data_IF_208541488707
#
_entry.id   IF_208541488707
#
_cell.length_a   1.000
_cell.length_b   1.000
_cell.length_c   1.000
_cell.angle_alpha   90.00
_cell.angle_beta   90.00
_cell.angle_gamma   90.00
#
_symmetry.space_group_name_H-M   'P 1'
#
loop_
_entity.id
_entity.type
_entity.pdbx_description
1 polymer ?
#
# COMPACT_ATOMS: atom_id res chain seq x y z
N UNK A 1 -6.10 7.72 -5.08
CA UNK A 1 -5.21 7.46 -4.02
C UNK A 1 -4.95 8.04 -2.56
N UNK A 2 -4.28 9.37 -2.56
CA UNK A 2 -3.58 9.72 -1.34
C UNK A 2 -5.02 10.06 -0.38
N UNK A 3 -5.88 10.41 -0.96
CA UNK A 3 -7.40 10.41 -0.40
C UNK A 3 -8.49 9.44 0.00
N UNK A 4 -8.04 8.34 -0.30
CA UNK A 4 -8.38 6.98 -0.18
C UNK A 4 -7.70 6.08 0.72
N UNK A 5 -8.42 5.86 2.29
CA UNK A 5 -7.59 5.34 3.37
C UNK A 5 -7.61 3.90 3.03
N UNK A 6 -8.86 3.07 2.36
CA UNK A 6 -8.66 1.86 2.29
C UNK A 6 -8.64 1.58 0.57
N UNK A 7 -7.72 0.36 0.09
CA UNK A 7 -7.59 -0.59 -1.04
C UNK A 7 -8.23 -1.87 -1.01
N UNK A 8 -8.63 -2.32 -2.17
CA UNK A 8 -8.70 -3.93 -2.54
C UNK A 8 -7.79 -4.43 -3.34
N UNK A 9 -7.29 -5.30 -3.33
CA UNK A 9 -5.87 -5.81 -3.87
C UNK A 9 -6.19 -7.99 -4.64
N UNK A 10 -6.19 -7.79 -5.42
CA UNK A 10 -5.85 -9.11 -6.10
C UNK A 10 -4.96 -9.52 -7.03
N UNK A 11 -4.90 -10.90 -6.88
CA UNK A 11 -3.84 -11.34 -7.93
C UNK A 11 -4.79 -12.58 -8.71
N UNK A 12 -4.89 -11.96 -9.82
CA UNK A 12 -5.61 -13.07 -11.23
C UNK A 12 -5.24 -14.21 -11.43
N UNK A 13 -3.71 -13.80 -11.51
CA UNK A 13 -3.07 -14.44 -12.32
C UNK A 13 -1.71 -15.24 -11.69
N UNK A 14 -1.36 -16.67 -11.00
CA UNK A 14 -0.41 -16.96 -10.65
C UNK A 14 1.09 -17.60 -11.07
N UNK A 15 2.43 -17.16 -10.67
CA UNK A 15 3.25 -17.85 -11.05
C UNK A 15 3.17 -19.29 -11.61
N UNK A 16 2.79 -19.92 -10.83
CA UNK A 16 1.99 -21.65 -11.37
C UNK A 16 1.31 -21.88 -12.61
N UNK A 17 1.22 -20.97 -13.32
CA UNK A 17 0.05 -21.11 -14.24
C UNK A 17 -1.34 -21.21 -13.75
N UNK A 18 -1.57 -21.00 -12.79
CA UNK A 18 -3.02 -20.97 -12.17
C UNK A 18 -4.03 -19.72 -12.30
N UNK A 19 -4.71 -19.36 -12.78
CA UNK A 19 -5.59 -18.48 -13.25
C UNK A 19 -7.06 -18.59 -11.97
N UNK A 20 -6.73 -17.52 -11.15
CA UNK A 20 -7.45 -17.65 -10.11
C UNK A 20 -8.59 -16.27 -10.42
N UNK A 21 -9.00 -15.89 -11.58
CA UNK A 21 -10.54 -14.98 -11.65
C UNK A 21 -9.67 -14.49 -13.47
N UNK A 22 -10.16 -13.98 -13.84
CA UNK A 22 -10.47 -13.18 -15.51
C UNK A 22 -10.87 -11.64 -14.86
N UNK A 23 -10.69 -10.35 -16.06
CA UNK A 23 -11.33 -9.49 -15.78
C UNK A 23 -12.44 -9.48 -15.46
N UNK A 24 -13.19 -9.66 -15.82
CA UNK A 24 -15.20 -9.94 -15.43
C UNK A 24 -15.20 -10.05 -14.17
N UNK A 25 -14.36 -11.03 -13.39
CA UNK A 25 -14.98 -11.46 -12.26
C UNK A 25 -13.75 -10.69 -11.21
N UNK A 26 -12.75 -10.32 -11.37
CA UNK A 26 -12.11 -9.26 -10.66
C UNK A 26 -12.92 -7.50 -11.00
N UNK A 27 -13.24 -6.92 -11.76
CA UNK A 27 -14.74 -6.51 -12.08
C UNK A 27 -15.74 -6.28 -11.00
N UNK A 28 -16.15 -7.78 -10.78
CA UNK A 28 -17.29 -7.97 -9.69
C UNK A 28 -16.58 -8.08 -8.22
N UNK A 29 -15.68 -8.32 -8.17
CA UNK A 29 -14.63 -8.20 -7.13
C UNK A 29 -14.61 -6.40 -6.32
N UNK A 30 -14.20 -5.73 -7.40
CA UNK A 30 -14.08 -4.02 -7.31
C UNK A 30 -15.45 -3.82 -7.40
N UNK A 31 -16.91 -4.05 -7.74
CA UNK A 31 -17.77 -3.73 -7.37
C UNK A 31 -18.48 -4.24 -5.64
N UNK A 32 -17.97 -5.50 -5.38
CA UNK A 32 -18.19 -6.12 -3.90
C UNK A 32 -17.72 -5.09 -3.13
N UNK A 33 -16.34 -4.76 -3.17
CA UNK A 33 -15.63 -3.97 -2.51
C UNK A 33 -16.27 -2.79 -2.24
N UNK A 34 -16.48 -2.10 -2.85
CA UNK A 34 -17.46 -0.43 -3.08
C UNK A 34 -18.56 -0.83 -1.98
N UNK A 35 -19.23 -1.53 -1.82
CA UNK A 35 -20.09 -1.96 -0.58
C UNK A 35 -19.93 -1.48 0.49
N UNK A 36 -18.36 -1.63 0.93
CA UNK A 36 -17.54 -1.97 1.77
C UNK A 36 -16.87 -0.02 2.31
N UNK A 37 -17.58 0.52 1.04
CA UNK A 37 -16.85 2.22 0.71
C UNK A 37 -15.35 2.42 0.58
N UNK A 38 -14.60 1.01 -0.29
CA UNK A 38 -13.11 1.13 -0.76
C UNK A 38 -13.75 1.38 -2.27
N UNK A 39 -12.62 2.52 -2.92
CA UNK A 39 -12.64 2.97 -4.21
C UNK A 39 -10.98 2.74 -4.75
N UNK A 40 -10.39 2.22 -4.33
CA UNK A 40 -9.12 2.16 -4.85
C UNK A 40 -8.80 0.44 -4.82
N UNK A 41 -8.34 0.57 -6.04
CA UNK A 41 -8.49 -1.13 -6.56
C UNK A 41 -6.50 -1.60 -6.90
N UNK A 42 -6.31 -1.87 -6.52
CA UNK A 42 -5.09 -2.88 -7.33
C UNK A 42 -5.14 -4.16 -8.15
N UNK A 43 -4.59 -4.15 -9.07
CA UNK A 43 -4.81 -5.59 -10.03
C UNK A 43 -3.27 -5.78 -10.13
N UNK A 44 -3.11 -7.25 -9.70
CA UNK A 44 -1.77 -8.11 -9.62
C UNK A 44 -2.41 -9.21 -10.76
N UNK A 45 -1.12 -9.53 -11.18
CA UNK A 45 -1.27 -10.99 -12.01
C UNK A 45 -1.66 -10.44 -13.29
N UNK A 46 -1.58 -9.23 -14.23
CA UNK A 46 -3.31 -9.20 -15.18
C UNK A 46 -1.97 -9.62 -16.67
N UNK A 47 -0.69 -9.25 -16.26
CA UNK A 47 0.24 -9.39 -17.57
C UNK A 47 0.60 -10.90 -18.46
N UNK A 48 0.94 -10.79 -19.38
CA UNK A 48 1.88 -12.42 -20.03
C UNK A 48 2.43 -13.03 -19.01
N UNK A 49 1.36 -14.43 -18.56
CA UNK A 49 1.68 -14.94 -17.64
C UNK A 49 1.69 -14.91 -16.31
N UNK A 50 1.49 -13.89 -15.94
CA UNK A 50 0.81 -13.83 -15.00
C UNK A 50 1.91 -12.89 -13.54
N UNK A 51 1.68 -12.82 -12.45
CA UNK A 51 2.59 -12.46 -11.37
C UNK A 51 3.93 -13.04 -11.76
N UNK A 52 4.54 -12.82 -11.54
CA UNK A 52 6.28 -12.91 -11.32
C UNK A 52 6.93 -13.39 -12.69
N UNK A 53 6.07 -14.02 -13.67
CA UNK A 53 6.38 -14.27 -14.92
C UNK A 53 6.61 -13.40 -16.12
N UNK A 54 7.61 -13.45 -16.77
CA UNK A 54 7.89 -13.13 -18.50
C UNK A 54 8.16 -11.69 -18.35
N UNK A 55 8.52 -10.88 -17.02
CA UNK A 55 8.77 -9.71 -16.86
C UNK A 55 10.53 -9.71 -18.07
N UNK A 56 10.09 -8.44 -19.04
CA UNK A 56 9.63 -7.03 -18.79
C UNK A 56 8.15 -7.18 -19.56
N UNK A 57 7.44 -8.19 -19.90
CA UNK A 57 6.33 -8.14 -21.41
C UNK A 57 4.95 -8.01 -20.52
N UNK A 58 4.94 -6.51 -20.13
CA UNK A 58 3.51 -5.97 -19.73
C UNK A 58 2.34 -5.59 -20.30
N UNK A 59 2.44 -7.00 -21.37
CA UNK A 59 0.74 -7.11 -22.59
C UNK A 59 -0.39 -7.86 -21.46
N UNK A 60 -1.66 -7.34 -22.00
CA UNK A 60 -2.17 -7.85 -20.94
C UNK A 60 -2.84 -9.25 -21.07
N UNK A 61 -2.50 -10.34 -20.82
CA UNK A 61 -2.68 -11.61 -20.75
C UNK A 61 -4.23 -12.27 -21.60
N UNK A 62 -3.88 -13.09 -22.43
CA UNK A 62 -5.32 -13.44 -23.40
C UNK A 62 -6.40 -14.55 -22.35
N UNK A 63 -6.02 -15.20 -21.64
CA UNK A 63 -6.88 -15.71 -20.82
C UNK A 63 -7.51 -15.59 -19.58
N UNK A 64 -7.05 -13.81 -19.66
CA UNK A 64 -7.73 -12.87 -18.46
C UNK A 64 -9.17 -12.46 -19.50
N UNK A 65 -8.88 -12.38 -20.79
CA UNK A 65 -9.51 -11.22 -21.33
C UNK A 65 -8.91 -10.20 -22.40
N UNK A 66 -7.36 -10.21 -22.52
CA UNK A 66 -6.55 -9.65 -23.57
C UNK A 66 -6.74 -7.83 -23.43
N UNK A 67 -6.01 -7.16 -24.33
CA UNK A 67 -6.12 -6.19 -24.26
C UNK A 67 -7.68 -5.03 -24.21
N UNK A 68 -8.40 -5.79 -25.38
CA UNK A 68 -9.47 -5.49 -24.93
C UNK A 68 -10.26 -5.50 -23.71
N UNK A 69 -10.25 -6.59 -23.15
CA UNK A 69 -10.93 -6.55 -21.59
C UNK A 69 -10.23 -5.71 -20.59
N UNK A 70 -9.07 -5.69 -20.70
CA UNK A 70 -8.08 -4.75 -19.60
C UNK A 70 -8.51 -3.42 -19.78
N UNK A 71 -8.48 -3.20 -21.42
CA UNK A 71 -8.62 -1.83 -21.41
C UNK A 71 -10.80 -1.54 -20.82
N UNK A 72 -11.40 -2.08 -21.19
CA UNK A 72 -12.67 -2.32 -20.66
C UNK A 72 -13.04 -1.94 -19.24
N UNK A 73 -12.00 -3.02 -18.63
CA UNK A 73 -12.13 -3.03 -16.85
C UNK A 73 -11.85 -1.67 -16.78
N UNK A 74 -10.14 -1.13 -16.77
CA UNK A 74 -9.75 -0.15 -16.51
C UNK A 74 -11.34 1.28 -16.34
N UNK A 75 -11.41 1.20 -17.54
CA UNK A 75 -13.02 2.01 -18.16
C UNK A 75 -13.73 1.94 -17.01
N UNK A 76 -14.41 0.51 -16.84
CA UNK A 76 -15.60 0.47 -16.35
C UNK A 76 -15.47 0.95 -14.52
N UNK A 77 -13.89 0.62 -14.25
CA UNK A 77 -13.62 0.75 -13.06
C UNK A 77 -13.80 2.68 -12.59
N UNK A 78 -12.76 3.36 -13.71
CA UNK A 78 -13.09 4.73 -14.00
C UNK A 78 -14.63 4.94 -13.93
N UNK A 79 -15.30 4.64 -14.83
CA UNK A 79 -16.95 5.38 -14.61
C UNK A 79 -17.43 5.25 -13.50
N UNK A 80 -17.45 4.12 -12.71
CA UNK A 80 -18.01 3.88 -11.63
C UNK A 80 -17.71 4.50 -10.52
N UNK A 81 -16.53 4.97 -11.06
CA UNK A 81 -15.84 6.34 -9.74
C UNK A 81 -14.81 5.62 -8.90
N UNK A 82 -14.16 4.61 -9.71
CA UNK A 82 -13.49 3.95 -9.04
C UNK A 82 -11.81 4.69 -9.11
N UNK A 83 -10.64 3.96 -8.90
CA UNK A 83 -9.32 4.10 -9.36
C UNK A 83 -8.89 2.44 -9.18
N UNK A 84 -7.99 2.55 -10.44
CA UNK A 84 -7.25 1.20 -10.48
C UNK A 84 -5.52 1.28 -10.52
N UNK A 85 -4.82 0.80 -9.82
CA UNK A 85 -3.45 0.61 -9.48
C UNK A 85 -2.72 -0.98 -10.61
N UNK A 86 -2.08 -0.36 -11.45
CA UNK A 86 -1.54 -1.41 -12.01
C UNK A 86 -0.13 -1.73 -11.91
N UNK A 87 -0.41 -3.73 -11.69
CA UNK A 87 1.13 -3.95 -10.67
C UNK A 87 1.64 -4.27 -11.70
N UNK A 88 3.08 -3.78 -11.20
CA UNK A 88 4.62 -4.04 -12.30
C UNK A 88 5.79 -4.29 -11.71
N UNK A 89 6.60 -4.42 -12.73
CA UNK A 89 8.49 -4.21 -12.03
C UNK A 89 8.92 -3.08 -12.93
N UNK A 90 9.93 -2.29 -12.47
CA UNK A 90 10.86 -1.51 -13.06
C UNK A 90 11.94 -2.22 -13.71
N UNK A 91 12.81 -2.90 -12.57
CA UNK A 91 14.24 -3.60 -12.12
C UNK A 91 13.96 -4.75 -12.21
N UNK A 92 13.46 -5.24 -13.13
CA UNK A 92 13.23 -7.18 -13.02
C UNK A 92 12.96 -7.59 -14.59
N UNK A 93 14.29 -8.69 -14.79
CA UNK A 93 14.02 -9.27 -15.97
C UNK A 93 13.74 -11.06 -15.79
N UNK A 94 12.70 -11.51 -16.44
CA UNK A 94 12.86 -12.73 -16.45
C UNK A 94 13.97 -13.73 -17.14
N UNK A 95 14.77 -14.19 -16.36
CA UNK A 95 16.00 -15.22 -17.47
C UNK A 95 15.41 -16.34 -18.06
N UNK A 96 13.79 -16.72 -17.78
CA UNK A 96 13.54 -18.07 -18.59
C UNK A 96 13.17 -17.47 -19.59
N UNK A 97 12.70 -16.40 -20.51
CA UNK A 97 12.23 -15.83 -21.16
C UNK A 97 12.82 -16.09 -22.81
N UNK A 98 12.51 -16.57 -23.59
CA UNK A 98 13.20 -16.25 -24.98
C UNK A 98 14.08 -15.02 -25.28
N UNK A 99 12.89 -13.69 -25.27
CA UNK A 99 13.26 -12.24 -25.08
C UNK A 99 14.51 -11.84 -24.46
N UNK A 100 14.58 -12.59 -22.89
CA UNK A 100 15.92 -12.60 -22.43
C UNK A 100 17.13 -13.26 -22.66
N UNK A 101 17.04 -14.70 -23.63
CA UNK A 101 18.04 -14.96 -23.76
C UNK A 101 18.42 -14.63 -25.29
N UNK A 102 17.91 -14.29 -26.05
CA UNK A 102 18.24 -13.64 -27.30
C UNK A 102 18.58 -11.80 -27.31
N UNK A 103 18.11 -11.14 -26.24
CA UNK A 103 17.78 -10.14 -25.89
C UNK A 103 18.30 -8.90 -25.22
N UNK A 104 17.36 -9.76 -23.77
CA UNK A 104 17.62 -8.58 -22.51
C UNK A 104 18.65 -8.92 -21.80
N UNK A 105 19.22 -10.26 -21.71
CA UNK A 105 20.76 -10.60 -21.01
C UNK A 105 21.28 -9.52 -20.94
N UNK A 106 21.30 -8.52 -22.13
CA UNK A 106 22.83 -7.49 -22.50
C UNK A 106 22.54 -6.70 -21.05
N UNK A 107 21.35 -5.95 -20.81
CA UNK A 107 20.13 -5.04 -19.65
C UNK A 107 20.85 -6.09 -18.25
N UNK A 108 21.25 -7.06 -17.95
CA UNK A 108 21.24 -7.63 -16.49
C UNK A 108 22.67 -6.47 -15.84
N UNK A 109 22.48 -6.37 -14.39
CA UNK A 109 22.99 -5.63 -13.63
C UNK A 109 24.68 -6.68 -13.74
N UNK A 110 25.08 -5.99 -13.15
CA UNK A 110 26.44 -6.68 -13.78
C UNK A 110 27.33 -6.73 -12.37
N UNK A 111 28.60 -7.56 -11.52
CA UNK A 111 29.33 -7.15 -10.66
C UNK A 111 30.45 -6.80 -11.74
N UNK A 112 31.67 -6.14 -10.73
CA UNK A 112 33.32 -5.90 -11.32
C UNK A 112 33.42 -6.98 -12.41
N UNK A 113 33.45 -7.70 -12.07
CA UNK A 113 33.74 -9.31 -12.94
C UNK A 113 32.57 -9.86 -13.91
N UNK A 114 31.73 -9.09 -14.43
CA UNK A 114 30.45 -9.19 -15.47
C UNK A 114 29.34 -10.42 -14.96
N UNK A 115 29.44 -10.84 -13.83
CA UNK A 115 28.44 -11.91 -13.55
C UNK A 115 27.12 -10.95 -12.74
N UNK A 116 25.81 -11.39 -12.78
CA UNK A 116 25.29 -11.40 -12.56
C UNK A 116 24.35 -12.14 -11.49
N UNK A 117 24.11 -11.58 -10.35
CA UNK A 117 23.08 -12.00 -9.27
C UNK A 117 21.84 -12.38 -9.94
N UNK A 118 21.33 -13.91 -9.49
CA UNK A 118 20.25 -14.48 -9.71
C UNK A 118 19.52 -14.25 -8.28
N UNK A 119 18.11 -14.18 -8.94
CA UNK A 119 17.03 -13.71 -7.47
C UNK A 119 15.85 -14.56 -7.81
N UNK A 120 15.18 -15.35 -7.12
CA UNK A 120 13.92 -15.87 -7.59
C UNK A 120 12.56 -15.14 -7.30
N UNK A 121 11.60 -15.12 -8.00
CA UNK A 121 10.38 -14.58 -8.18
C UNK A 121 9.90 -15.47 -6.79
N UNK A 122 8.94 -14.64 -6.40
CA UNK A 122 8.26 -14.87 -5.16
C UNK A 122 7.04 -15.90 -6.02
N UNK A 123 6.57 -16.56 -4.83
CA UNK A 123 5.58 -18.17 -5.18
C UNK A 123 4.50 -17.98 -3.96
N UNK A 124 3.27 -17.67 -4.46
CA UNK A 124 2.07 -17.57 -3.22
C UNK A 124 0.99 -19.02 -3.21
N UNK A 125 0.87 -19.27 -4.60
CA UNK A 125 -0.13 -20.19 -4.52
C UNK A 125 0.13 -21.50 -4.32
N UNK A 126 1.30 -22.17 -3.85
CA UNK A 126 1.17 -23.85 -3.67
C UNK A 126 2.57 -23.63 -2.47
N UNK A 127 2.08 -25.05 -1.84
CA UNK A 127 3.61 -25.48 -0.80
C UNK A 127 4.98 -25.27 -1.76
N UNK A 128 4.87 -25.40 -3.05
CA UNK A 128 6.20 -25.62 -3.29
C UNK A 128 6.79 -24.51 -4.44
N UNK A 129 5.99 -23.62 -4.22
CA UNK A 129 6.07 -21.90 -4.30
C UNK A 129 6.67 -21.45 -3.14
N UNK A 130 5.69 -21.81 -1.99
CA UNK A 130 6.51 -20.80 -1.12
C UNK A 130 7.30 -21.31 -0.51
N UNK A 131 8.13 -22.78 -0.83
CA UNK A 131 9.18 -23.19 -0.19
C UNK A 131 10.32 -22.97 -1.55
N UNK A 132 10.21 -21.67 -2.50
CA UNK A 132 10.42 -21.29 -3.82
C UNK A 132 11.38 -22.27 -4.52
N UNK A 133 10.69 -23.48 -4.55
CA UNK A 133 10.94 -24.45 -5.66
C UNK A 133 10.20 -24.91 -7.07
N UNK A 134 9.36 -23.79 -7.21
CA UNK A 134 8.78 -23.78 -8.39
C UNK A 134 8.75 -22.33 -9.08
N UNK A 135 9.14 -21.48 -8.95
CA UNK A 135 9.31 -20.13 -9.02
C UNK A 135 10.80 -19.64 -10.43
N UNK A 136 10.22 -18.93 -11.09
CA UNK A 136 11.01 -18.39 -11.53
C UNK A 136 12.42 -17.67 -11.76
N UNK A 137 13.36 -18.22 -11.64
CA UNK A 137 14.30 -17.03 -11.55
C UNK A 137 14.41 -15.63 -12.30
N UNK A 138 14.74 -14.80 -11.56
CA UNK A 138 15.09 -13.12 -12.41
C UNK A 138 16.27 -12.63 -12.00
N UNK A 139 16.59 -11.69 -12.73
CA UNK A 139 17.96 -11.06 -12.89
C UNK A 139 17.44 -9.60 -12.39
N UNK A 140 17.98 -8.84 -11.14
CA UNK A 140 18.18 -7.23 -12.04
C UNK A 140 18.42 -7.04 -12.98
N UNK A 141 17.78 -5.55 -13.49
CA UNK A 141 18.50 -5.15 -14.66
C UNK A 141 19.05 -3.21 -14.41
N UNK A 142 19.95 -3.67 -14.76
CA UNK A 142 20.91 -2.31 -15.39
C UNK A 142 20.32 -0.95 -15.60
N UNK A 143 20.08 0.04 -15.23
CA UNK A 143 19.05 1.39 -16.08
C UNK A 143 20.58 1.41 -17.02
N UNK A 144 19.79 1.39 -18.14
CA UNK A 144 20.72 1.91 -19.49
C UNK A 144 19.35 2.42 -20.50
N UNK A 145 19.20 3.43 -21.81
CA UNK A 145 18.85 4.05 -22.19
C UNK A 145 17.34 3.09 -23.02
N UNK A 146 18.24 2.14 -23.60
CA UNK A 146 17.37 1.24 -24.33
C UNK A 146 16.04 -0.14 -23.14
N UNK A 147 16.97 0.04 -22.35
CA UNK A 147 15.79 -0.79 -21.21
C UNK A 147 14.43 0.44 -20.85
N UNK A 148 15.09 1.55 -20.53
CA UNK A 148 14.27 2.70 -20.35
C UNK A 148 13.01 2.66 -21.18
N UNK A 149 13.40 3.00 -22.11
CA UNK A 149 12.41 3.16 -23.55
C UNK A 149 11.93 1.99 -23.40
N UNK A 150 12.12 0.41 -23.87
CA UNK A 150 11.61 -0.77 -23.60
C UNK A 150 10.39 -0.79 -22.34
N UNK A 151 10.37 -0.07 -21.14
CA UNK A 151 9.59 -0.07 -19.98
C UNK A 151 8.47 1.21 -19.84
N UNK A 152 9.06 2.42 -20.72
CA UNK A 152 8.35 3.48 -21.12
C UNK A 152 7.18 3.64 -22.11
N UNK A 153 7.59 2.53 -22.84
CA UNK A 153 6.81 2.56 -24.47
C UNK A 153 5.70 1.65 -23.72
N UNK A 154 6.08 0.64 -23.16
CA UNK A 154 4.85 -0.31 -22.17
C UNK A 154 3.75 0.43 -21.47
N UNK A 155 4.47 0.97 -20.00
CA UNK A 155 3.98 1.56 -19.38
C UNK A 155 3.04 2.92 -19.59
N UNK A 156 3.74 3.84 -20.41
CA UNK A 156 2.90 4.73 -21.09
C UNK A 156 1.84 4.20 -21.57
N UNK A 157 1.66 3.17 -22.47
CA UNK A 157 0.56 2.16 -22.98
C UNK A 157 -0.16 2.13 -22.44
N UNK A 158 0.01 1.22 -20.97
CA UNK A 158 -0.89 1.31 -19.77
C UNK A 158 -1.69 2.24 -19.55
N UNK A 159 -0.95 3.61 -19.13
CA UNK A 159 -1.86 4.73 -18.32
C UNK A 159 -3.16 5.28 -19.65
N UNK A 160 -2.03 5.34 -21.22
CA UNK A 160 -3.27 5.57 -22.07
C UNK A 160 -4.63 4.35 -22.13
N UNK A 161 -4.42 3.53 -21.38
CA UNK A 161 -5.56 2.17 -21.08
C UNK A 161 -6.58 2.20 -20.10
N UNK A 162 -5.60 3.40 -19.77
CA UNK A 162 -6.98 3.93 -18.41
C UNK A 162 -6.35 3.57 -16.60
N UNK A 163 -5.19 3.24 -17.02
CA UNK A 163 -4.46 3.38 -15.51
C UNK A 163 -3.76 4.36 -14.61
N UNK A 164 -4.73 4.31 -13.41
CA UNK A 164 -4.57 5.86 -12.76
C UNK A 164 -3.40 5.99 -11.80
N UNK A 165 -2.50 4.72 -12.06
CA UNK A 165 -1.53 4.40 -11.26
C UNK A 165 -0.91 3.45 -11.51
N UNK A 166 0.64 3.21 -10.36
CA UNK A 166 1.32 1.68 -10.44
C UNK A 166 1.05 1.49 -9.07
N UNK A 167 1.21 0.62 -8.63
CA UNK A 167 1.82 -0.39 -7.75
C UNK A 167 3.44 -1.03 -8.55
N UNK A 168 4.53 -0.85 -8.30
CA UNK A 168 5.78 -1.00 -9.16
C UNK A 168 6.37 -1.99 -7.53
N UNK A 169 6.36 -2.75 -7.62
CA UNK A 169 6.78 -3.96 -7.11
C UNK A 169 8.92 -4.11 -7.33
N UNK A 170 9.65 -4.31 -6.02
CA UNK A 170 10.89 -4.60 -5.56
C UNK A 170 12.06 -3.84 -6.73
N UNK A 171 11.47 -2.29 -6.39
CA UNK A 171 12.16 -1.20 -6.02
C UNK A 171 13.19 -1.03 -4.82
N UNK A 172 13.44 -2.00 -4.10
CA UNK A 172 14.00 -2.31 -2.79
C UNK A 172 15.40 -2.73 -2.68
N UNK A 173 15.92 -3.51 -4.29
CA UNK A 173 16.69 -3.88 -3.73
C UNK A 173 18.36 -3.22 -3.66
N UNK A 174 18.81 -3.24 -2.65
CA UNK A 174 20.16 -3.17 -2.05
C UNK A 174 21.19 -2.34 -3.29
N UNK A 175 21.55 -0.96 -3.11
CA UNK A 175 22.39 -0.40 -3.79
C UNK A 175 23.83 -1.41 -3.84
N UNK A 176 23.47 -2.16 -5.08
CA UNK A 176 24.96 -2.71 -5.70
C UNK A 176 25.43 -2.22 -6.30
N UNK A 177 26.65 -2.30 -6.84
CA UNK A 177 27.83 -1.19 -7.65
C UNK A 177 26.95 -2.06 -8.96
N UNK A 178 26.77 -1.66 -9.99
CA UNK A 178 26.31 -2.20 -11.27
C UNK A 178 27.33 -1.61 -12.79
N UNK A 179 28.04 -2.60 -13.32
CA UNK A 179 29.28 -2.60 -13.78
C UNK A 179 28.96 -3.16 -15.59
N UNK A 180 27.78 -3.14 -15.65
CA UNK A 180 27.30 -3.19 -16.78
C UNK A 180 27.57 -2.18 -18.09
N UNK A 181 28.07 -2.18 -18.51
CA UNK A 181 29.09 -1.52 -19.98
C UNK A 181 27.74 -0.44 -20.83
N UNK A 182 26.58 -0.89 -20.96
CA UNK A 182 25.85 -0.17 -21.43
C UNK A 182 25.20 0.43 -20.29
N UNK A 183 25.75 0.92 -18.90
CA UNK A 183 25.12 2.07 -18.32
C UNK A 183 25.52 3.39 -18.46
N UNK A 184 25.16 4.52 -18.44
CA UNK A 184 25.87 5.81 -19.03
C UNK A 184 26.29 6.36 -17.62
N UNK A 185 25.82 5.57 -16.32
CA UNK A 185 26.66 6.01 -15.15
C UNK A 185 27.86 5.06 -14.41
N UNK A 186 28.40 5.71 -13.63
CA UNK A 186 29.59 5.20 -12.99
C UNK A 186 28.83 4.35 -11.96
N UNK A 187 29.37 2.97 -11.60
CA UNK A 187 29.02 1.66 -10.86
C UNK A 187 28.38 1.92 -9.77
N UNK A 188 29.02 3.21 -9.43
CA UNK A 188 28.53 3.54 -7.73
C UNK A 188 27.24 4.59 -7.80
N UNK A 189 26.67 5.15 -8.79
CA UNK A 189 25.48 5.51 -9.58
C UNK A 189 24.30 5.03 -10.17
N UNK A 190 24.40 3.64 -10.76
CA UNK A 190 23.94 3.54 -11.95
C UNK A 190 22.57 2.83 -11.42
N UNK A 191 22.78 2.21 -10.35
CA UNK A 191 21.20 1.53 -9.41
C UNK A 191 20.78 2.55 -8.12
N UNK A 192 22.03 3.49 -7.98
CA UNK A 192 21.38 4.15 -6.68
C UNK A 192 20.47 5.45 -7.28
N UNK A 193 21.20 6.32 -8.20
CA UNK A 193 20.57 7.66 -8.54
C UNK A 193 19.68 7.23 -10.01
N UNK A 194 20.34 6.29 -10.82
CA UNK A 194 20.06 5.91 -12.25
C UNK A 194 18.84 5.26 -12.11
N UNK A 195 18.22 4.59 -10.77
CA UNK A 195 16.94 4.39 -10.89
C UNK A 195 15.82 5.22 -10.25
N UNK A 196 16.18 6.42 -9.22
CA UNK A 196 15.36 7.28 -9.15
C UNK A 196 15.42 8.36 -10.12
N UNK A 197 16.30 8.75 -11.11
CA UNK A 197 16.37 9.72 -11.96
C UNK A 197 15.26 8.73 -13.01
N UNK A 198 15.16 7.98 -13.54
CA UNK A 198 14.68 6.96 -14.27
C UNK A 198 13.28 6.87 -13.68
N UNK A 199 12.76 6.64 -12.83
CA UNK A 199 11.82 6.24 -12.03
C UNK A 199 10.97 8.13 -12.21
N UNK A 200 11.82 9.17 -11.75
CA UNK A 200 10.97 10.62 -11.85
C UNK A 200 11.13 10.73 -13.64
N UNK A 201 11.65 10.57 -14.29
CA UNK A 201 11.30 10.67 -15.97
C UNK A 201 9.89 9.56 -16.01
N UNK A 202 9.51 8.36 -16.44
CA UNK A 202 8.77 7.88 -16.00
C UNK A 202 7.71 8.35 -15.43
N UNK A 203 7.65 9.17 -14.44
CA UNK A 203 6.48 9.68 -13.37
C UNK A 203 5.75 10.66 -14.12
N UNK A 204 7.12 11.71 -14.42
CA UNK A 204 6.64 13.31 -14.94
C UNK A 204 5.49 12.44 -16.34
N UNK A 205 6.43 11.66 -17.55
CA UNK A 205 5.82 11.27 -18.75
C UNK A 205 4.40 10.64 -18.49
N UNK A 206 4.34 9.99 -17.19
CA UNK A 206 3.01 9.57 -16.99
C UNK A 206 1.69 10.30 -16.67
N UNK A 207 2.36 11.38 -15.56
CA UNK A 207 1.61 12.83 -15.55
C UNK A 207 1.15 13.74 -16.48
N UNK A 208 1.87 13.49 -17.31
CA UNK A 208 2.14 14.42 -18.86
C UNK A 208 0.15 13.78 -19.47
N UNK A 209 0.69 12.34 -19.38
CA UNK A 209 -0.80 11.45 -19.79
C UNK A 209 -2.22 11.72 -19.08
N UNK A 210 -1.70 11.42 -17.51
CA UNK A 210 -2.78 11.60 -16.42
C UNK A 210 -2.32 12.39 -15.29
N UNK A 211 -2.74 14.02 -15.26
CA UNK A 211 -2.15 15.05 -14.09
C UNK A 211 -3.01 14.30 -12.86
N UNK A 212 -3.56 13.49 -13.03
CA UNK A 212 -3.96 12.48 -11.57
C UNK A 212 -3.09 11.33 -10.96
N UNK A 213 -2.38 10.65 -12.00
CA UNK A 213 -1.56 9.64 -11.65
C UNK A 213 -0.98 9.23 -10.61
N UNK A 214 -0.83 8.57 -9.71
CA UNK A 214 -0.23 8.04 -8.95
C UNK A 214 0.49 7.19 -8.70
N UNK A 215 1.63 7.02 -7.40
CA UNK A 215 2.51 5.73 -7.15
C UNK A 215 2.41 5.18 -6.25
N UNK A 216 2.36 4.17 -6.22
CA UNK A 216 2.78 3.17 -4.67
C UNK A 216 4.22 1.87 -5.13
N UNK A 217 5.06 1.79 -4.03
CA UNK A 217 5.96 0.67 -4.20
C UNK A 217 6.44 -0.20 -3.30
N UNK A 218 7.19 -1.26 -3.46
CA UNK A 218 8.15 -1.60 -2.22
C UNK A 218 9.31 -0.87 -2.92
N UNK A 219 9.81 -0.07 -1.99
CA UNK A 219 10.73 0.92 -2.42
C UNK A 219 11.73 0.84 -0.96
N UNK A 220 13.23 1.04 -1.00
CA UNK A 220 13.59 0.64 0.35
C UNK A 220 14.69 1.87 0.75
N UNK A 221 14.49 3.08 0.43
CA UNK A 221 14.98 4.38 0.61
C UNK A 221 14.38 5.42 0.03
N UNK A 222 15.09 6.82 0.91
CA UNK A 222 14.12 8.20 0.96
C UNK A 222 13.95 9.04 -0.36
N UNK A 223 15.02 8.48 -1.08
CA UNK A 223 15.43 9.21 -2.55
C UNK A 223 14.37 9.20 -2.99
N UNK A 224 13.39 7.82 -3.15
CA UNK A 224 12.09 8.01 -4.03
C UNK A 224 10.84 8.49 -3.21
N UNK A 225 10.68 8.81 -2.80
CA UNK A 225 9.69 9.34 -1.52
C UNK A 225 9.23 10.32 -2.30
N UNK A 226 9.39 11.42 -3.15
CA UNK A 226 8.80 12.73 -4.03
C UNK A 226 8.18 12.01 -5.00
N UNK A 227 8.19 11.05 -5.90
CA UNK A 227 7.60 9.92 -6.52
C UNK A 227 6.08 9.39 -6.12
N UNK A 228 6.44 8.51 -5.26
CA UNK A 228 5.62 7.98 -4.58
C UNK A 228 4.61 8.22 -3.47
N UNK A 229 3.56 8.20 -3.55
CA UNK A 229 2.34 8.19 -2.68
C UNK A 229 2.28 7.32 -1.49
N UNK A 230 2.63 6.29 -1.56
CA UNK A 230 2.20 5.25 -0.29
C UNK A 230 3.50 4.53 -0.58
N UNK A 231 4.14 3.91 0.39
CA UNK A 231 5.22 2.62 1.10
C UNK A 231 4.37 1.46 0.61
N UNK A 232 4.32 0.37 -0.30
CA UNK A 232 4.04 -0.82 -0.10
C UNK A 232 4.37 -1.45 1.23
N UNK A 233 5.73 -1.44 1.69
CA UNK A 233 6.40 -2.02 2.83
C UNK A 233 5.39 -1.89 4.18
N UNK A 234 4.65 -2.84 4.56
CA UNK A 234 3.84 -2.93 6.21
C UNK A 234 4.28 -1.93 6.78
N UNK A 235 3.75 -1.73 7.77
CA UNK A 235 3.52 -1.08 8.93
C UNK A 235 3.49 -2.66 9.52
N UNK A 236 3.78 -2.53 10.74
CA UNK A 236 3.94 -3.88 11.64
C UNK A 236 2.33 -4.04 12.82
N UNK A 237 1.48 -3.92 12.14
CA UNK A 237 -0.06 -3.85 12.81
C UNK A 237 -0.18 -2.78 13.15
N UNK A 238 0.83 -2.54 14.36
CA UNK A 238 0.61 -1.07 15.47
C UNK A 238 1.95 -0.35 15.33
N UNK A 239 3.04 -0.68 14.62
CA UNK A 239 3.78 -0.07 14.60
C UNK A 239 4.53 0.72 12.75
N UNK A 240 4.95 1.72 12.74
CA UNK A 240 5.30 2.25 11.72
C UNK A 240 7.07 2.40 11.36
N UNK A 241 7.71 2.41 10.25
CA UNK A 241 8.71 2.98 9.84
C UNK A 241 9.40 4.16 10.74
N UNK A 242 10.73 4.36 11.21
CA UNK A 242 11.18 5.89 11.19
C UNK A 242 11.54 6.79 10.42
N UNK A 243 10.82 6.54 9.12
CA UNK A 243 10.21 7.64 8.13
C UNK A 243 9.11 8.11 8.46
N UNK A 244 8.28 7.79 9.12
CA UNK A 244 7.18 8.95 9.28
C UNK A 244 7.69 10.02 10.28
N UNK A 245 8.74 9.65 11.29
CA UNK A 245 9.44 10.57 12.58
C UNK A 245 9.68 11.71 11.60
N UNK A 246 10.46 11.14 10.72
CA UNK A 246 11.49 12.19 9.78
C UNK A 246 10.19 13.17 8.37
N UNK A 247 9.29 11.88 8.24
CA UNK A 247 8.52 12.62 7.26
C UNK A 247 7.22 12.47 7.76
N UNK A 248 6.39 13.08 8.78
CA UNK A 248 4.88 13.03 9.58
C UNK A 248 4.27 13.05 8.22
N UNK A 249 4.13 13.08 6.96
CA UNK A 249 3.14 13.45 5.80
C UNK A 249 3.21 11.62 4.86
N UNK A 250 4.48 11.08 5.22
CA UNK A 250 4.27 9.56 4.10
C UNK A 250 3.80 8.46 4.92
N UNK A 251 3.30 7.90 4.60
CA UNK A 251 2.49 6.60 4.52
C UNK A 251 2.91 5.10 3.96
N UNK A 252 2.45 4.24 4.69
CA UNK A 252 2.62 3.25 4.23
C UNK A 252 1.18 2.04 4.06
N UNK A 253 1.41 0.83 3.88
CA UNK A 253 -0.18 0.22 4.28
C UNK A 253 0.17 -0.62 5.25
N UNK A 254 -1.39 -1.36 5.62
CA UNK A 254 -1.78 -2.27 6.12
C UNK A 254 -2.22 -3.61 5.83
N UNK A 255 -1.69 -4.37 5.56
CA UNK A 255 -2.21 -5.83 4.56
C UNK A 255 -2.92 -6.36 5.33
N UNK A 256 -4.16 -6.97 5.30
CA UNK A 256 -5.55 -7.67 5.71
C UNK A 256 -6.08 -9.04 5.15
N UNK A 257 -5.55 -9.32 5.23
CA UNK A 257 -6.04 -11.40 4.64
C UNK A 257 -7.30 -11.90 5.32
N UNK A 258 -7.01 -11.57 6.43
CA UNK A 258 -8.03 -13.05 7.31
C UNK A 258 -9.41 -11.83 7.74
N UNK A 259 -10.58 -12.83 7.78
CA UNK A 259 -11.59 -12.62 7.90
C UNK A 259 -12.18 -11.66 8.87
N UNK A 260 -11.18 -11.44 10.07
CA UNK A 260 -11.49 -10.57 11.43
C UNK A 260 -10.23 -10.41 11.79
N UNK A 261 -10.15 -9.73 11.28
CA UNK A 261 -8.48 -9.37 11.71
C UNK A 261 -8.79 -7.75 11.81
N UNK A 262 -9.85 -7.30 12.46
CA UNK A 262 -9.68 -5.83 13.29
C UNK A 262 -8.80 -5.27 14.07
N UNK A 263 -8.05 -6.25 14.38
CA UNK A 263 -6.28 -5.29 15.01
C UNK A 263 -5.68 -4.80 13.92
N UNK A 264 -5.26 -5.65 12.69
CA UNK A 264 -4.80 -4.85 11.26
C UNK A 264 -5.43 -3.91 11.22
N UNK A 265 -6.88 -3.81 10.45
CA UNK A 265 -7.50 -2.37 11.03
C UNK A 265 -7.37 -1.26 11.73
N UNK A 266 -7.33 -1.75 13.24
CA UNK A 266 -7.05 -0.77 13.96
C UNK A 266 -5.96 -0.03 13.98
N UNK A 267 -4.76 -1.23 13.72
CA UNK A 267 -3.49 -0.54 13.61
C UNK A 267 -2.88 0.35 12.36
N UNK A 268 -4.07 0.16 11.51
CA UNK A 268 -3.69 1.19 10.38
C UNK A 268 -4.39 2.42 10.98
N UNK A 269 -5.28 2.42 11.42
CA UNK A 269 -5.54 3.89 11.87
C UNK A 269 -5.23 4.55 12.71
N UNK A 270 -4.08 3.32 13.92
CA UNK A 270 -2.84 3.91 14.77
C UNK A 270 -1.76 4.62 14.16
N UNK A 271 -1.46 4.16 12.99
CA UNK A 271 -0.19 4.31 12.28
C UNK A 271 -0.78 5.43 11.19
N UNK A 272 -1.94 5.69 10.38
CA UNK A 272 -2.49 6.46 9.93
C UNK A 272 -2.49 5.71 8.24
N UNK A 273 -1.74 4.69 8.35
CA UNK A 273 -1.35 3.88 6.99
C UNK A 273 -2.45 3.25 6.46
N UNK A 274 -2.67 3.24 5.21
CA UNK A 274 -3.62 2.56 4.48
C UNK A 274 -4.58 1.63 4.70
N UNK A 275 -5.24 1.31 4.56
CA UNK A 275 -5.87 -0.40 4.80
C UNK A 275 -5.72 -1.22 3.24
N UNK A 276 -5.07 -1.97 3.31
CA UNK A 276 -5.46 -2.59 2.06
C UNK A 276 -5.46 -3.98 2.30
N UNK A 277 -6.82 -4.42 1.65
CA UNK A 277 -8.06 -5.73 1.60
C UNK A 277 -7.43 -6.26 0.94
N UNK A 278 -7.06 -7.97 1.82
CA UNK A 278 -6.82 -8.59 0.26
C UNK A 278 -7.29 -10.47 0.29
N UNK A 279 -8.66 -10.71 0.41
CA UNK A 279 -8.94 -11.47 1.07
C UNK A 279 -8.71 -12.81 0.24
N UNK A 280 -8.42 -14.05 1.35
CA UNK A 280 -7.87 -15.24 1.11
C UNK A 280 -6.79 -15.25 0.21
N UNK A 281 -5.79 -14.39 0.65
CA UNK A 281 -4.00 -13.65 0.59
C UNK A 281 -4.78 -13.65 -0.90
N UNK A 282 -5.44 -12.64 -1.40
CA UNK A 282 -5.28 -11.71 -2.60
C UNK A 282 -6.37 -12.96 -3.41
N UNK A 283 -6.89 -14.20 -2.65
CA UNK A 283 -7.60 -14.75 -4.23
C UNK A 283 -9.19 -14.56 -3.94
N UNK A 284 -9.72 -13.84 -3.53
CA UNK A 284 -11.06 -13.52 -3.17
C UNK A 284 -11.92 -12.39 -3.08
N UNK A 285 -13.29 -12.34 -2.62
CA UNK A 285 -14.03 -11.34 -2.87
C UNK A 285 -14.48 -11.17 -1.34
N UNK A 286 -14.57 -9.49 -0.86
CA UNK A 286 -15.17 -9.13 0.05
C UNK A 286 -16.96 -9.34 0.60
N UNK A 287 -17.09 -9.73 -0.70
CA UNK A 287 -19.11 -10.65 -0.65
C UNK A 287 -19.05 -11.77 0.15
N UNK A 288 -17.87 -12.71 0.00
CA UNK A 288 -17.84 -13.86 0.63
C UNK A 288 -18.30 -13.92 2.18
N UNK A 289 -19.12 -14.81 2.85
CA UNK A 289 -19.91 -14.91 4.08
C UNK A 289 -19.14 -14.61 5.32
N UNK A 290 -17.56 -15.39 5.18
CA UNK A 290 -16.75 -15.15 5.93
C UNK A 290 -16.04 -13.78 6.11
N UNK A 291 -16.26 -12.67 5.36
CA UNK A 291 -15.46 -11.48 5.56
C UNK A 291 -16.59 -10.47 5.67
N UNK A 292 -18.03 -10.50 5.79
CA UNK A 292 -18.90 -9.62 6.01
C UNK A 292 -18.74 -9.33 7.56
N UNK A 293 -18.43 -9.46 8.46
CA UNK A 293 -18.18 -8.65 9.61
C UNK A 293 -16.88 -7.84 9.19
N UNK A 294 -15.52 -7.72 8.82
CA UNK A 294 -14.53 -7.27 8.33
C UNK A 294 -14.95 -6.03 7.16
N UNK A 295 -15.82 -6.20 6.21
CA UNK A 295 -16.20 -5.37 5.05
C UNK A 295 -17.40 -4.55 6.41
N UNK A 296 -18.09 -4.77 6.96
CA UNK A 296 -18.61 -4.06 7.76
C UNK A 296 -17.89 -2.90 8.48
N UNK A 297 -16.84 -3.37 8.97
CA UNK A 297 -16.16 -2.34 10.33
C UNK A 297 -15.41 -1.84 9.24
N UNK A 298 -14.92 -2.16 8.27
CA UNK A 298 -13.82 -1.25 7.16
C UNK A 298 -14.66 -0.28 6.61
N UNK A 299 -16.03 -0.07 6.47
CA UNK A 299 -17.23 0.27 5.77
C UNK A 299 -17.42 1.85 7.22
N UNK A 300 -17.36 1.14 8.73
CA UNK A 300 -17.59 2.31 9.62
C UNK A 300 -16.43 3.08 9.79
N UNK A 301 -14.58 2.07 9.78
CA UNK A 301 -13.41 3.11 9.89
C UNK A 301 -12.87 3.87 9.08
N UNK A 302 -13.92 3.86 7.86
CA UNK A 302 -13.77 4.78 6.64
C UNK A 302 -14.94 5.79 6.48
N UNK A 303 -15.79 5.15 7.22
CA UNK A 303 -16.30 7.01 7.83
C UNK A 303 -15.83 7.63 8.72
N UNK A 304 -15.44 7.05 9.78
CA UNK A 304 -14.74 7.72 10.71
C UNK A 304 -13.37 8.34 10.17
N UNK A 305 -12.53 7.91 9.09
CA UNK A 305 -11.39 8.35 8.68
C UNK A 305 -11.45 9.21 7.59
N UNK A 306 -12.72 9.27 7.28
CA UNK A 306 -13.24 10.15 5.85
C UNK A 306 -13.82 11.55 7.00
N UNK A 307 -14.63 11.58 8.51
CA UNK A 307 -14.30 12.80 9.45
C UNK A 307 -13.18 13.57 9.81
N UNK A 308 -12.71 12.52 10.10
CA UNK A 308 -11.12 13.01 10.65
C UNK A 308 -10.19 12.64 9.84
N UNK A 309 -10.06 12.69 8.40
CA UNK A 309 -8.60 12.57 7.46
C UNK A 309 -7.82 14.16 7.43
N UNK A 310 -8.34 15.35 7.91
CA UNK A 310 -7.14 15.98 7.92
C UNK A 310 -6.43 15.58 9.21
N UNK A 311 -6.43 15.09 9.97
CA UNK A 311 -5.67 14.81 11.48
C UNK A 311 -5.53 13.47 11.64
N UNK A 312 -5.88 12.56 10.56
CA UNK A 312 -5.31 10.74 10.71
C UNK A 312 -4.47 10.63 9.62
N UNK A 313 -5.22 11.05 8.64
CA UNK A 313 -4.76 9.99 7.35
C UNK A 313 -4.21 10.92 6.18
N UNK A 314 -4.12 12.26 6.30
CA UNK A 314 -3.51 13.27 5.83
C UNK A 314 -3.13 13.99 6.77
N UNK A 315 -2.78 14.12 8.17
CA UNK A 315 -2.44 14.85 8.75
C UNK A 315 -0.83 14.25 9.20
N UNK A 316 -0.03 14.89 10.27
CA UNK A 316 1.29 14.87 10.52
C UNK A 316 0.96 13.84 11.84
N UNK A 317 1.61 12.72 11.67
CA UNK A 317 2.10 11.80 13.18
C UNK A 317 3.30 12.33 13.99
N UNK A 318 2.84 12.09 15.27
CA UNK A 318 3.24 12.89 16.87
C UNK A 318 3.48 11.86 17.29
N UNK A 319 3.53 10.45 17.01
CA UNK A 319 3.69 9.50 17.66
C UNK A 319 2.90 9.34 19.38
N UNK A 320 3.46 9.26 20.39
CA UNK A 320 3.14 9.42 21.76
C UNK A 320 3.85 10.93 22.27
N UNK A 321 3.57 11.98 21.53
CA UNK A 321 4.13 13.27 21.77
C UNK A 321 2.50 13.86 21.98
N UNK A 322 2.54 14.80 22.63
CA UNK A 322 1.54 15.98 23.63
C UNK A 322 -0.05 15.63 23.94
N UNK A 323 0.25 13.46 24.20
CA UNK A 323 -0.86 13.57 24.97
C UNK A 323 0.03 12.27 26.40
N UNK A 324 -1.10 11.94 26.96
CA UNK A 324 -0.51 10.56 28.05
C UNK A 324 -2.13 10.18 28.29
N UNK A 325 -1.81 8.74 28.61
CA UNK A 325 -3.16 7.55 28.76
C UNK A 325 -2.64 7.08 29.86
N UNK A 326 -3.54 6.68 30.71
CA UNK A 326 -3.48 5.88 31.60
C UNK A 326 -4.91 4.55 31.94
N UNK A 327 -3.96 3.53 32.06
CA UNK A 327 -4.85 2.51 31.86
C UNK A 327 -5.28 2.19 33.45
N UNK A 328 -6.72 1.18 33.57
CA UNK A 328 -7.43 1.10 35.13
C UNK A 328 -7.69 -0.23 34.99
N UNK A 329 -7.37 -1.27 36.65
CA UNK A 329 -6.85 -0.70 37.27
C UNK A 329 -5.33 -0.92 37.14
N UNK A 330 -4.47 0.01 36.57
CA UNK A 330 -3.16 0.00 36.59
C UNK A 330 -2.43 -1.26 36.63
N UNK A 331 -2.74 -2.35 35.95
CA UNK A 331 -2.21 -3.69 35.13
C UNK A 331 -1.36 -3.04 34.37
N UNK A 332 -0.02 -4.10 34.93
CA UNK A 332 1.39 -4.07 34.17
C UNK A 332 1.24 -4.75 32.88
N UNK A 333 0.05 -5.03 32.57
CA UNK A 333 0.02 -5.52 30.95
C UNK A 333 -0.05 -4.65 29.43
N UNK A 334 0.05 -2.93 29.93
CA UNK A 334 0.44 -2.06 28.69
C UNK A 334 -0.90 -2.34 27.73
N UNK A 335 -1.81 -3.26 27.70
CA UNK A 335 -2.86 -3.56 26.60
C UNK A 335 -3.28 -3.01 25.73
N UNK A 336 -3.09 -1.18 25.90
CA UNK A 336 -3.57 0.03 25.60
C UNK A 336 -2.39 0.26 24.35
N UNK A 337 -2.04 0.44 23.28
CA UNK A 337 -1.01 1.08 22.83
C UNK A 337 -2.02 2.65 22.07
N UNK A 338 -1.03 3.76 22.46
CA UNK A 338 -1.86 4.83 21.25
C UNK A 338 -0.74 5.32 20.72
N UNK A 339 -1.57 6.52 19.75
CA UNK A 339 -0.93 7.43 19.03
C UNK A 339 -1.38 8.41 18.89
N UNK A 340 -0.42 10.04 18.53
CA UNK A 340 -0.91 10.91 18.67
C UNK A 340 -1.16 11.61 17.12
N UNK A 341 -2.25 12.15 16.07
CA UNK A 341 -2.48 12.72 15.02
C UNK A 341 -2.55 14.25 15.13
N UNK A 342 -2.14 14.76 14.36
CA UNK A 342 -2.51 16.75 14.43
C UNK A 342 -3.00 16.86 12.99
N UNK A 343 -3.41 17.86 12.42
CA UNK A 343 -3.74 18.51 11.48
C UNK A 343 -2.44 19.61 11.16
N UNK A 344 -2.52 19.44 9.90
CA UNK A 344 -1.29 20.54 8.88
C UNK A 344 -2.04 21.37 9.14
N UNK A 345 -3.16 22.38 8.85
CA UNK A 345 -3.54 23.53 8.70
C UNK A 345 -3.96 24.33 10.09
N UNK A 346 -4.08 23.69 11.55
CA UNK A 346 -4.00 24.35 12.92
C UNK A 346 -3.93 23.30 13.54
N UNK A 347 -3.57 24.19 14.44
CA UNK A 347 -3.15 23.15 16.11
C UNK A 347 -4.09 22.02 16.55
N UNK A 348 -4.85 21.37 15.97
CA UNK A 348 -5.83 20.78 16.42
C UNK A 348 -4.81 19.15 16.41
N UNK A 349 -4.90 18.54 17.54
CA UNK A 349 -4.45 17.04 17.46
C UNK A 349 -5.80 16.22 17.80
N UNK A 350 -5.74 14.72 17.31
CA UNK A 350 -6.22 13.35 17.97
C UNK A 350 -5.44 12.52 18.64
N UNK A 351 -6.13 12.04 19.81
CA UNK A 351 -5.22 10.73 19.84
C UNK A 351 -6.06 9.00 19.96
N UNK A 352 -5.78 8.24 18.89
CA UNK A 352 -5.96 7.60 18.19
C UNK A 352 -5.58 6.23 19.75
N UNK A 353 -6.40 5.43 20.10
CA UNK A 353 -6.06 4.22 21.16
C UNK A 353 -6.75 3.20 20.26
N UNK A 354 -5.68 2.13 20.61
CA UNK A 354 -6.27 0.59 20.04
C UNK A 354 -5.93 -0.27 21.40
N UNK A 355 -7.15 -0.81 21.88
CA UNK A 355 -7.08 -2.20 22.89
C UNK A 355 -6.61 -3.68 22.12
N UNK A 356 -5.42 -4.20 22.81
CA UNK A 356 -4.91 -5.42 22.03
C UNK A 356 -5.76 -6.19 23.09
N UNK A 357 -6.04 -6.35 24.05
CA UNK A 357 -7.06 -7.25 24.80
C UNK A 357 -8.20 -7.80 24.63
N UNK A 358 -8.35 -9.00 24.81
CA UNK A 358 -9.98 -9.76 24.13
C UNK A 358 -10.61 -8.75 25.30
N UNK A 359 -10.84 -8.28 25.77
CA UNK A 359 -11.64 -7.96 27.06
C UNK A 359 -11.38 -6.45 27.07
N UNK A 360 -12.46 -5.89 27.72
CA UNK A 360 -13.06 -4.14 27.54
C UNK A 360 -11.35 -4.09 28.72
N UNK A 361 -11.15 -2.71 28.07
CA UNK A 361 -10.42 -1.84 29.38
C UNK A 361 -10.71 -0.48 29.23
N UNK A 362 -10.62 -0.03 30.68
CA UNK A 362 -10.82 1.71 31.12
C UNK A 362 -9.52 2.42 31.33
N UNK A 363 -9.32 3.41 30.67
CA UNK A 363 -8.85 4.31 31.10
C UNK A 363 -8.75 5.80 30.87
N UNK A 364 -8.18 6.48 31.25
CA UNK A 364 -7.78 8.23 31.41
C UNK A 364 -7.15 8.77 30.57
N UNK A 365 -7.24 10.17 29.83
CA UNK A 365 -6.42 11.10 29.22
C UNK A 365 -6.29 11.95 29.00
N UNK A 366 -5.49 12.87 28.97
CA UNK A 366 -5.18 13.94 28.38
C UNK A 366 -4.10 14.77 27.69
N UNK A 367 -4.52 15.70 26.98
CA UNK A 367 -3.90 16.40 26.07
C UNK A 367 -2.73 17.33 26.50
N UNK A 368 -1.15 16.90 26.62
CA UNK A 368 -0.33 17.76 27.37
C UNK A 368 0.54 18.85 26.48
N UNK A 369 0.20 19.35 25.04
CA UNK A 369 0.54 20.24 24.36
C UNK A 369 -0.19 21.35 24.50
N UNK A 370 -1.51 21.08 25.12
CA UNK A 370 -2.34 22.21 25.48
C UNK A 370 -3.49 22.01 25.94
N UNK A 371 -4.03 22.92 26.65
CA UNK A 371 -5.32 22.81 27.69
C UNK A 371 -6.84 22.82 27.29
N UNK A 372 -7.23 21.54 26.83
CA UNK A 372 -7.97 21.04 26.43
C UNK A 372 -8.84 20.11 27.54
N UNK A 373 -9.93 21.14 27.55
CA UNK A 373 -10.93 20.56 28.81
C UNK A 373 -11.77 19.09 28.30
N UNK A 374 -12.20 19.10 27.11
CA UNK A 374 -13.13 18.31 26.31
C UNK A 374 -12.30 18.07 24.85
N UNK A 375 -12.93 16.43 24.66
CA UNK A 375 -12.79 16.08 23.00
C UNK A 375 -14.28 15.38 22.58
N UNK A 376 -14.06 15.28 21.76
CA UNK A 376 -15.03 14.16 20.62
C UNK A 376 -14.37 12.74 21.03
N UNK A 377 -14.83 11.37 21.46
CA UNK A 377 -14.87 10.63 21.28
C UNK A 377 -15.46 10.00 20.72
N UNK A 378 -14.88 9.25 19.44
CA UNK A 378 -15.50 8.55 17.91
C UNK A 378 -14.89 6.94 18.53
N UNK A 379 -15.97 6.25 18.34
CA UNK A 379 -15.63 4.49 18.72
C UNK A 379 -16.59 4.16 17.67
N UNK A 380 -16.26 3.04 16.93
CA UNK A 380 -16.82 2.15 15.71
C UNK A 380 -18.74 1.78 16.06
N UNK A 381 -19.59 2.46 15.16
CA UNK A 381 -20.46 1.94 14.90
C UNK A 381 -21.40 2.92 15.92
N UNK A 382 -21.36 3.68 16.91
CA UNK A 382 -21.36 4.82 17.86
C UNK A 382 -21.52 6.72 17.07
N UNK A 383 -22.18 7.20 17.94
CA UNK A 383 -22.32 8.56 17.66
C UNK A 383 -21.42 9.18 18.06
N UNK A 384 -20.49 9.96 17.86
CA UNK A 384 -19.24 10.98 18.83
C UNK A 384 -19.90 11.30 19.75
N UNK A 385 -19.35 11.22 20.67
CA UNK A 385 -19.57 11.63 22.11
C UNK A 385 -18.51 12.72 23.00
N UNK A 386 -19.36 13.83 23.19
CA UNK A 386 -17.89 14.79 24.43
C UNK A 386 -17.45 13.98 25.45
N UNK A 387 -16.46 13.61 25.68
CA UNK A 387 -15.76 13.39 26.77
C UNK A 387 -15.00 14.76 27.95
N UNK A 388 -14.74 14.28 29.03
CA UNK A 388 -14.05 15.42 29.82
C UNK A 388 -12.29 14.81 29.86
N UNK A 389 -11.67 16.19 29.97
CA UNK A 389 -10.09 15.10 29.73
C UNK A 389 -9.80 14.87 31.46
N UNK A 390 -9.30 13.59 31.99
CA UNK A 390 -8.87 12.95 32.86
C UNK A 390 -10.59 12.03 33.21
N UNK A 391 -11.48 11.97 32.46
CA UNK A 391 -12.74 11.24 32.52
C UNK A 391 -11.97 9.77 32.30
N UNK A 392 -12.86 8.69 32.95
CA UNK A 392 -12.66 7.68 32.90
C UNK A 392 -13.81 7.22 31.62
N UNK A 393 -12.81 6.53 30.35
CA UNK A 393 -13.38 5.66 29.35
C UNK A 393 -13.08 4.48 29.01
N UNK A 394 -14.26 3.49 28.71
CA UNK A 394 -14.17 2.36 28.21
C UNK A 394 -14.10 1.97 26.83
N UNK A 395 -12.96 1.26 26.61
CA UNK A 395 -12.97 0.33 25.31
C UNK A 395 -12.82 -0.56 25.65
N UNK A 396 -13.84 -1.57 24.38
CA UNK A 396 -14.02 -2.95 24.30
C UNK A 396 -12.75 -3.90 23.74
N UNK A 397 -12.80 -4.89 24.34
CA UNK A 397 -11.77 -5.94 23.70
C UNK A 397 -11.75 -5.73 21.90
N UNK A 398 -10.38 -5.90 21.76
CA UNK A 398 -10.05 -5.67 20.35
C UNK A 398 -10.09 -4.16 19.60
N UNK A 399 -10.65 -3.10 20.73
CA UNK A 399 -11.49 -2.00 20.43
C UNK A 399 -10.39 -0.88 19.73
N UNK A 400 -10.71 -0.01 18.70
CA UNK A 400 -10.58 1.46 18.52
C UNK A 400 -11.19 2.55 19.50
N UNK A 401 -10.34 3.57 19.91
CA UNK A 401 -11.27 4.89 20.19
C UNK A 401 -10.04 5.87 19.79
N UNK A 402 -10.98 7.23 19.09
CA UNK A 402 -10.41 8.21 18.66
C UNK A 402 -10.70 9.49 19.24
N UNK A 403 -9.85 10.25 20.13
CA UNK A 403 -10.31 11.50 20.88
C UNK A 403 -9.80 12.57 20.06
N UNK A 404 -10.87 13.54 19.58
CA UNK A 404 -10.14 14.25 18.94
C UNK A 404 -10.50 15.59 19.10
N UNK A 405 -9.74 16.95 19.37
CA UNK A 405 -9.87 17.93 19.98
C UNK A 405 -11.10 18.49 19.10
N UNK A 406 -11.57 19.18 19.52
CA UNK A 406 -13.07 20.36 19.08
C UNK A 406 -12.07 21.42 18.55
N UNK A 407 -12.48 21.66 17.02
CA UNK A 407 -11.70 22.95 16.27
C UNK A 407 -12.31 24.17 17.13
N UNK A 408 -10.93 24.37 17.23
CA UNK A 408 -11.47 26.07 17.78
C UNK A 408 -11.60 26.72 17.05
N UNK A 409 -13.00 27.35 17.57
CA UNK A 409 -13.36 29.12 16.72
C UNK A 409 -12.28 29.60 16.53
N UNK A 410 -12.57 30.18 15.11
CA UNK A 410 -10.88 30.86 15.21
C UNK A 410 -11.44 32.37 16.11
N UNK A 411 -10.62 33.20 16.66
CA UNK A 411 -10.36 33.73 17.71
C UNK A 411 -11.10 35.16 17.21
#
# INVERSE_FOLDING_TARGET
>A
MRKESSWFTSILYQPEDKVIANFETYLKWTQDARKSGIRCFELIGWNNGGLERNYPMYTPEEKLGGKAGFRDLLQTIEKEGGKCLVFNNYNILDQNTDWYRSELYKYQQQDQFGKQGIWMGWGESTLLARSSMSVRYHVRSSITPELEKILADQFLELVRDGADGFQIDKLCVAAALDFNPLSPMKPDLALCQGLVDAIGRLYDQCRALNPNFRMASEFGYDRLLPYFDVSYRCSSRNEISALRYVFPEWTSCNHISTPRDFMGVNGAVLTGAVIVVEPESYQGSLDQPVYQDLANYIKEINRIRGDLAPLIFTGKYYDDQGATLRELPGNSLNNLIFKVHGNTANTQKAIVVVNRAATPVEYTWTFTHSKVSKALLYSPFHAPVEVLSGQTVKIAGDGLHILAEMPRKPL
#
